data_IF_045045239815
#
_entry.id   IF_045045239815
#
_cell.length_a   1.000
_cell.length_b   1.000
_cell.length_c   1.000
_cell.angle_alpha   90.00
_cell.angle_beta   90.00
_cell.angle_gamma   90.00
#
_symmetry.space_group_name_H-M   'P 1'
#
loop_
_entity.id
_entity.type
_entity.pdbx_description
1 polymer ?
#
# COMPACT_ATOMS: atom_id res chain seq x y z
N UNK A 1 14.99 18.78 -20.52
CA UNK A 1 13.86 17.70 -20.97
C UNK A 1 13.06 18.99 -22.57
N UNK A 2 12.81 18.33 -23.05
CA UNK A 2 12.09 19.05 -24.86
C UNK A 2 10.76 19.15 -24.28
N UNK A 3 10.05 20.24 -25.05
CA UNK A 3 8.77 20.74 -25.12
C UNK A 3 8.36 19.79 -26.40
N UNK A 4 7.74 18.93 -25.92
CA UNK A 4 6.54 18.02 -26.98
C UNK A 4 5.33 18.44 -27.11
N UNK A 5 4.86 18.66 -28.25
CA UNK A 5 3.28 18.86 -29.05
C UNK A 5 2.73 18.20 -29.71
N UNK A 6 1.39 18.05 -30.29
CA UNK A 6 0.45 17.64 -30.61
C UNK A 6 -0.30 16.05 -29.69
N UNK A 7 -1.09 15.47 -30.23
CA UNK A 7 -2.05 14.73 -29.62
C UNK A 7 -1.28 13.13 -29.63
N UNK A 8 -2.11 12.45 -29.28
CA UNK A 8 -2.11 10.63 -29.78
C UNK A 8 -2.86 10.47 -30.79
N UNK A 9 -2.33 9.59 -31.54
CA UNK A 9 -3.19 9.22 -32.66
C UNK A 9 -2.25 7.78 -32.96
N UNK A 10 -3.14 7.28 -33.99
CA UNK A 10 -2.60 5.67 -34.41
C UNK A 10 -1.33 6.48 -35.36
N UNK A 11 -0.77 7.64 -36.01
CA UNK A 11 0.51 7.89 -36.18
C UNK A 11 1.19 8.43 -34.89
N UNK A 12 1.11 8.69 -33.86
CA UNK A 12 2.02 8.82 -32.58
C UNK A 12 1.64 8.67 -31.51
N UNK A 13 1.74 6.81 -31.89
CA UNK A 13 1.18 5.96 -30.39
C UNK A 13 2.80 6.69 -29.44
N UNK A 14 2.18 6.25 -28.43
CA UNK A 14 2.90 6.57 -27.14
C UNK A 14 3.22 7.99 -26.92
N UNK A 15 2.61 9.09 -27.32
CA UNK A 15 3.38 10.58 -27.38
C UNK A 15 2.82 10.93 -26.08
N UNK A 16 1.98 10.72 -25.52
CA UNK A 16 1.27 10.81 -24.37
C UNK A 16 2.34 10.64 -22.85
N UNK A 17 2.77 9.16 -23.06
CA UNK A 17 4.14 8.80 -22.20
C UNK A 17 5.08 9.41 -22.24
N UNK A 18 5.31 9.88 -23.54
CA UNK A 18 6.67 10.51 -23.84
C UNK A 18 6.29 11.99 -23.21
N UNK A 19 5.72 12.51 -23.46
CA UNK A 19 5.01 13.97 -22.66
C UNK A 19 5.12 13.87 -20.92
N UNK A 20 4.84 12.92 -20.23
CA UNK A 20 5.04 12.32 -19.03
C UNK A 20 6.54 12.52 -18.59
N UNK A 21 6.92 11.78 -19.75
CA UNK A 21 8.81 11.58 -19.49
C UNK A 21 9.63 13.11 -19.60
N UNK A 22 9.16 13.40 -20.77
CA UNK A 22 9.90 15.11 -20.54
C UNK A 22 9.45 16.17 -19.22
N UNK A 23 8.06 15.86 -18.89
CA UNK A 23 7.62 16.47 -17.83
C UNK A 23 8.58 16.50 -16.44
N UNK A 24 9.02 14.96 -16.53
CA UNK A 24 9.82 14.64 -15.24
C UNK A 24 11.00 14.78 -15.67
N UNK A 25 11.81 14.33 -16.21
CA UNK A 25 12.84 15.25 -16.70
C UNK A 25 13.03 16.49 -16.70
N UNK A 26 12.04 17.68 -17.29
CA UNK A 26 11.57 18.87 -16.88
C UNK A 26 11.93 19.20 -15.32
N UNK A 27 10.65 18.47 -14.38
CA UNK A 27 10.76 18.88 -12.69
C UNK A 27 12.05 18.46 -12.38
N UNK A 28 13.15 17.44 -13.01
CA UNK A 28 14.37 17.45 -12.41
C UNK A 28 15.11 18.36 -12.32
N UNK A 29 15.29 18.92 -13.74
CA UNK A 29 15.86 19.82 -13.81
C UNK A 29 15.90 21.65 -13.27
N UNK A 30 14.21 21.89 -12.86
CA UNK A 30 14.02 22.96 -12.81
C UNK A 30 13.87 22.82 -11.17
N UNK A 31 12.94 21.98 -10.41
CA UNK A 31 13.23 21.68 -8.94
C UNK A 31 13.12 20.39 -8.83
N UNK A 32 14.36 19.92 -8.35
CA UNK A 32 14.72 18.68 -8.55
C UNK A 32 14.67 18.12 -6.75
N UNK A 33 14.53 18.45 -5.60
CA UNK A 33 14.45 18.61 -4.45
C UNK A 33 12.74 19.15 -3.78
N UNK A 34 11.88 19.83 -4.53
CA UNK A 34 11.11 21.00 -4.05
C UNK A 34 9.66 20.22 -5.31
N UNK A 35 9.90 18.75 -5.45
CA UNK A 35 8.63 18.80 -6.22
C UNK A 35 8.99 17.11 -6.48
N UNK A 36 7.47 16.56 -6.85
CA UNK A 36 7.92 14.96 -6.95
C UNK A 36 6.52 14.76 -8.13
N UNK A 37 6.26 13.43 -8.54
CA UNK A 37 5.46 12.72 -9.18
C UNK A 37 5.41 11.82 -8.86
N UNK A 38 4.17 11.23 -8.64
CA UNK A 38 3.22 10.10 -8.18
C UNK A 38 1.90 10.06 -9.45
N UNK A 39 2.47 9.23 -9.48
CA UNK A 39 0.70 8.57 -11.13
C UNK A 39 -0.50 8.03 -9.74
N UNK A 40 -1.86 8.94 -9.86
CA UNK A 40 -3.03 8.54 -9.23
C UNK A 40 -4.02 7.96 -9.82
N UNK A 41 -4.56 7.24 -9.33
CA UNK A 41 -5.72 6.24 -9.70
C UNK A 41 -5.17 5.10 -10.74
N UNK A 42 -3.58 4.70 -10.70
CA UNK A 42 -2.79 4.31 -11.55
C UNK A 42 -3.62 3.00 -12.62
N UNK A 43 -4.48 2.43 -11.84
CA UNK A 43 -4.92 1.34 -12.63
C UNK A 43 -6.71 1.79 -13.04
N UNK A 44 -6.82 2.42 -13.17
CA UNK A 44 -8.19 2.90 -13.38
C UNK A 44 -8.33 3.15 -15.28
N UNK A 45 -7.34 3.27 -15.56
CA UNK A 45 -7.60 3.54 -16.90
C UNK A 45 -7.27 1.78 -18.12
N UNK A 46 -7.26 0.77 -17.15
CA UNK A 46 -6.76 -0.27 -17.52
C UNK A 46 -5.19 -0.76 -17.93
N UNK A 47 -5.07 -1.55 -18.37
CA UNK A 47 -3.43 -1.76 -19.41
C UNK A 47 -3.57 -0.90 -20.25
N UNK A 48 -2.12 -0.42 -20.56
CA UNK A 48 -1.53 0.50 -21.13
C UNK A 48 -2.01 0.35 -22.46
N UNK A 49 -2.97 1.67 -23.33
CA UNK A 49 -3.63 1.57 -24.45
C UNK A 49 -2.58 2.77 -25.30
N UNK A 50 -2.17 2.39 -26.52
CA UNK A 50 -1.22 3.62 -26.58
C UNK A 50 -1.95 4.15 -27.64
N UNK A 51 -2.96 3.59 -28.39
CA UNK A 51 -3.69 4.34 -29.04
C UNK A 51 -4.68 5.86 -28.43
N UNK A 52 -5.24 5.46 -27.60
CA UNK A 52 -6.04 6.53 -26.63
C UNK A 52 -4.97 7.01 -25.53
N UNK A 53 -3.63 6.92 -25.36
CA UNK A 53 -2.95 7.70 -24.62
C UNK A 53 -3.31 7.15 -22.65
N UNK A 54 -3.76 5.93 -22.83
CA UNK A 54 -4.25 5.79 -21.04
C UNK A 54 -4.14 4.31 -20.57
N UNK A 55 -3.88 3.95 -19.13
CA UNK A 55 -3.82 3.23 -18.09
C UNK A 55 -1.87 3.41 -17.96
N UNK A 56 -1.49 2.23 -17.64
CA UNK A 56 -0.12 2.16 -17.23
C UNK A 56 0.34 0.69 -17.42
N UNK A 57 1.65 0.10 -18.22
CA UNK A 57 2.12 -1.27 -17.70
C UNK A 57 3.51 -1.10 -17.18
N UNK A 58 4.26 -1.72 -16.50
CA UNK A 58 5.56 -1.70 -15.27
C UNK A 58 6.29 -0.49 -16.21
N UNK A 59 6.87 -1.08 -18.09
CA UNK A 59 8.06 -0.29 -18.46
C UNK A 59 7.71 1.29 -18.27
N UNK A 60 6.38 2.09 -18.14
CA UNK A 60 6.12 3.15 -18.08
C UNK A 60 6.42 3.95 -16.54
N UNK A 61 6.14 3.14 -15.68
CA UNK A 61 6.64 3.07 -14.28
C UNK A 61 8.13 2.69 -14.09
N UNK A 62 8.82 2.52 -14.88
CA UNK A 62 10.68 2.28 -15.43
C UNK A 62 11.55 3.03 -15.40
N UNK A 63 9.79 3.76 -16.67
CA UNK A 63 10.67 4.84 -17.50
C UNK A 63 10.91 5.97 -16.70
N UNK A 64 9.80 7.03 -16.26
CA UNK A 64 9.48 7.50 -15.01
C UNK A 64 11.16 7.72 -13.77
N UNK A 65 10.95 6.46 -13.08
CA UNK A 65 11.99 6.61 -12.07
C UNK A 65 13.40 6.36 -12.84
N UNK A 66 13.54 5.80 -14.05
CA UNK A 66 14.92 5.92 -14.71
C UNK A 66 15.07 7.51 -14.98
N UNK A 67 14.12 8.29 -15.17
CA UNK A 67 14.41 9.35 -15.83
C UNK A 67 14.62 10.77 -14.79
N UNK A 68 14.01 10.46 -13.49
CA UNK A 68 14.56 11.06 -11.95
C UNK A 68 13.73 10.73 -10.83
N UNK A 69 14.49 9.58 -10.09
CA UNK A 69 14.11 8.94 -9.35
C UNK A 69 14.09 9.99 -8.22
N UNK A 70 14.84 10.75 -7.87
CA UNK A 70 14.58 12.01 -7.40
C UNK A 70 12.78 12.55 -7.09
N UNK A 71 12.42 12.52 -8.07
CA UNK A 71 11.21 12.80 -8.47
C UNK A 71 10.04 11.54 -8.68
N UNK A 72 10.57 10.82 -9.81
CA UNK A 72 9.43 9.75 -9.45
C UNK A 72 9.62 8.89 -8.70
N UNK A 73 9.36 8.58 -7.95
CA UNK A 73 9.32 7.47 -6.92
C UNK A 73 8.36 6.59 -5.63
N UNK A 74 6.95 6.83 -7.09
CA UNK A 74 5.83 6.04 -6.05
C UNK A 74 4.56 6.30 -6.95
N UNK A 75 4.01 5.56 -6.76
CA UNK A 75 2.46 5.60 -7.12
C UNK A 75 1.09 5.30 -6.19
N UNK A 76 0.17 5.80 -6.93
CA UNK A 76 -1.44 5.71 -6.08
C UNK A 76 -1.45 4.28 -6.23
N UNK A 77 -1.83 2.83 -5.20
CA UNK A 77 -2.87 2.04 -5.66
C UNK A 77 -3.76 2.37 -4.54
N UNK A 78 -4.10 2.23 -3.63
CA UNK A 78 -4.65 3.09 -2.81
C UNK A 78 -5.88 4.03 -2.92
N UNK A 79 -6.64 4.31 -4.20
CA UNK A 79 -7.15 5.47 -4.88
C UNK A 79 -8.29 5.61 -4.10
N UNK A 80 -8.60 7.45 -3.95
CA UNK A 80 -9.67 8.11 -3.79
C UNK A 80 -11.14 6.84 -3.95
N UNK A 81 -12.37 7.75 -3.86
CA UNK A 81 -13.96 7.35 -4.62
C UNK A 81 -13.96 5.97 -3.89
N UNK A 82 -13.29 5.86 -2.41
CA UNK A 82 -13.55 4.57 -1.47
C UNK A 82 -14.83 4.34 -1.58
N UNK A 83 -15.77 5.03 -1.07
CA UNK A 83 -17.16 5.05 -1.06
C UNK A 83 -18.29 4.77 -2.26
N UNK A 84 -17.30 5.17 -3.21
CA UNK A 84 -18.36 4.72 -4.71
C UNK A 84 -18.28 3.13 -5.15
N UNK A 85 -20.18 2.82 -6.13
CA UNK A 85 -20.36 1.87 -6.41
C UNK A 85 -19.50 1.32 -7.21
N UNK A 86 -18.17 1.82 -8.21
CA UNK A 86 -17.41 1.24 -8.14
C UNK A 86 -16.05 1.55 -7.37
N UNK A 87 -16.25 1.03 -6.02
CA UNK A 87 -14.90 1.56 -5.34
C UNK A 87 -13.28 1.58 -5.80
N UNK A 88 -13.09 2.82 -5.61
CA UNK A 88 -11.90 3.54 -6.56
C UNK A 88 -11.78 4.19 -7.66
N UNK A 89 -13.57 4.44 -8.03
CA UNK A 89 -13.86 4.60 -9.10
C UNK A 89 -13.17 3.87 -10.09
N UNK A 90 -12.89 2.37 -10.02
CA UNK A 90 -12.68 1.18 -10.25
C UNK A 90 -13.78 0.52 -11.29
N UNK A 91 -14.16 0.83 -12.73
CA UNK A 91 -14.53 -0.15 -13.71
C UNK A 91 -14.04 -1.73 -13.64
N UNK A 92 -14.90 -2.29 -13.83
CA UNK A 92 -15.00 -3.60 -14.62
C UNK A 92 -13.67 -3.78 -15.65
N UNK A 93 -13.23 -2.78 -16.33
CA UNK A 93 -12.46 -2.33 -17.47
C UNK A 93 -10.79 -1.78 -16.92
N UNK A 94 -10.62 -1.66 -15.53
CA UNK A 94 -9.68 -0.67 -14.77
C UNK A 94 -8.65 -2.38 -14.83
N UNK A 95 -7.11 -2.04 -14.57
CA UNK A 95 -6.11 -3.49 -14.76
C UNK A 95 -6.84 -4.13 -13.49
N UNK A 96 -7.02 -5.60 -13.76
CA UNK A 96 -7.75 -6.19 -12.59
C UNK A 96 -9.32 -6.49 -11.91
N UNK A 97 -9.60 -5.83 -13.27
CA UNK A 97 -11.29 -5.34 -13.49
C UNK A 97 -11.61 -4.77 -11.95
N UNK A 98 -11.21 -3.85 -11.02
CA UNK A 98 -11.35 -3.35 -9.96
C UNK A 98 -10.43 -3.10 -8.84
N UNK A 99 -10.66 -2.65 -7.91
CA UNK A 99 -9.88 -2.81 -6.50
C UNK A 99 -10.27 -4.41 -5.54
N UNK A 100 -9.45 -4.50 -4.46
CA UNK A 100 -9.45 -5.89 -4.14
C UNK A 100 -9.34 -5.26 -2.62
N UNK A 101 -9.66 -5.03 -1.57
CA UNK A 101 -9.80 -4.81 -0.26
C UNK A 101 -9.58 -2.93 -0.56
N UNK A 102 -10.09 -2.30 -1.65
CA UNK A 102 -9.74 -0.94 -1.64
C UNK A 102 -8.28 -0.51 -1.98
N UNK A 103 -7.43 -1.62 -2.62
CA UNK A 103 -6.36 -1.50 -3.40
C UNK A 103 -6.30 -2.18 -4.78
N UNK A 104 -5.60 -1.09 -5.20
CA UNK A 104 -5.39 -1.69 -7.14
C UNK A 104 -4.45 -3.07 -6.96
N UNK A 105 -5.03 -3.64 -8.48
CA UNK A 105 -4.25 -4.99 -8.31
C UNK A 105 -2.48 -4.97 -8.45
N UNK A 106 -1.76 -3.73 -9.12
CA UNK A 106 -0.46 -3.74 -8.83
C UNK A 106 0.21 -3.53 -7.69
N UNK A 107 -0.42 -3.51 -6.23
CA UNK A 107 0.05 -3.42 -5.26
C UNK A 107 -0.46 -4.47 -4.35
N UNK A 108 -1.67 -4.72 -4.73
CA UNK A 108 -2.76 -5.84 -3.91
C UNK A 108 -2.63 -7.31 -4.21
N UNK A 109 -1.80 -7.58 -5.01
CA UNK A 109 -1.16 -8.78 -5.63
C UNK A 109 0.12 -8.99 -5.19
N UNK A 110 0.14 -10.89 -4.65
CA UNK A 110 1.66 -10.86 -3.93
C UNK A 110 2.33 -11.10 -5.07
N UNK A 111 3.43 -9.99 -5.06
CA UNK A 111 4.40 -10.79 -6.34
C UNK A 111 4.13 -10.11 -7.98
N UNK A 112 3.18 -9.09 -7.35
CA UNK A 112 2.88 -8.49 -8.28
C UNK A 112 3.77 -7.17 -9.18
N UNK A 113 3.00 -6.20 -9.70
CA UNK A 113 3.91 -5.04 -10.51
C UNK A 113 4.56 -4.33 -9.55
N UNK A 114 4.29 -3.88 -8.09
CA UNK A 114 5.00 -3.43 -7.46
C UNK A 114 6.10 -4.33 -6.79
N UNK A 115 5.84 -5.43 -6.50
CA UNK A 115 6.96 -6.20 -6.01
C UNK A 115 7.96 -6.63 -7.30
N UNK A 116 7.63 -6.50 -8.21
CA UNK A 116 8.62 -6.12 -9.57
C UNK A 116 9.63 -5.07 -9.42
N UNK A 117 8.90 -3.90 -9.23
CA UNK A 117 10.02 -2.70 -8.94
C UNK A 117 10.42 -2.97 -7.87
N UNK A 118 9.81 -3.21 -6.69
CA UNK A 118 10.63 -3.84 -5.43
C UNK A 118 11.73 -4.62 -5.96
N UNK A 119 11.78 -6.10 -6.70
CA UNK A 119 12.37 -6.52 -6.73
C UNK A 119 13.50 -6.00 -7.92
N UNK A 120 13.78 -5.22 -8.60
CA UNK A 120 14.77 -4.34 -9.22
C UNK A 120 15.32 -3.52 -7.55
N UNK A 121 15.05 -3.54 -6.88
CA UNK A 121 15.85 -2.59 -5.83
C UNK A 121 15.30 -1.48 -5.93
N UNK A 122 14.45 -0.70 -6.72
CA UNK A 122 13.84 0.62 -7.13
C UNK A 122 13.73 0.97 -5.95
N UNK A 123 13.74 2.62 -5.98
CA UNK A 123 12.80 3.40 -4.45
C UNK A 123 11.41 3.82 -5.39
N UNK A 124 10.42 2.48 -5.25
CA UNK A 124 9.01 2.36 -5.88
C UNK A 124 7.92 2.53 -4.58
N UNK A 125 7.12 3.69 -4.28
CA UNK A 125 6.65 3.91 -2.71
C UNK A 125 5.21 3.68 -3.17
N UNK A 126 4.62 3.15 -2.56
CA UNK A 126 2.76 3.23 -1.77
C UNK A 126 2.52 3.76 -1.32
N UNK A 127 1.32 4.59 -2.07
CA UNK A 127 0.40 6.10 -1.49
C UNK A 127 -0.59 5.68 -1.85
N UNK A 128 -1.48 6.69 -1.21
CA UNK A 128 -3.17 6.68 -1.01
C UNK A 128 -3.68 8.22 -1.20
N UNK A 129 -4.80 8.20 -1.77
CA UNK A 129 -5.53 9.53 -1.48
C UNK A 129 -7.13 9.50 -1.06
N UNK A 130 -7.48 10.82 -0.53
CA UNK A 130 -8.82 10.85 -0.57
C UNK A 130 -9.30 10.73 -2.19
N UNK A 131 -8.76 11.30 -3.46
CA UNK A 131 -9.27 11.92 -4.21
C UNK A 131 -10.90 12.77 -3.95
N UNK A 132 -10.52 13.89 -3.40
CA UNK A 132 -11.64 14.49 -2.28
C UNK A 132 -12.16 15.20 -3.50
N UNK A 133 -13.67 15.05 -3.92
CA UNK A 133 -14.53 16.04 -4.86
C UNK A 133 -15.64 16.53 -4.63
N UNK A 134 -16.65 15.22 -3.82
CA UNK A 134 -17.74 15.53 -3.18
C UNK A 134 -17.92 14.06 -1.85
N UNK A 135 -19.46 14.44 -1.33
CA UNK A 135 -20.00 13.30 -0.82
C UNK A 135 -20.81 12.70 -1.36
N UNK A 136 -20.76 12.50 -2.75
CA UNK A 136 -21.80 12.09 -3.87
C UNK A 136 -23.44 12.55 -3.38
N UNK A 137 -24.17 11.94 -3.17
CA UNK A 137 -25.61 11.91 -2.69
C UNK A 137 -26.02 12.90 -1.29
N UNK A 138 -24.49 13.10 -0.99
CA UNK A 138 -24.97 13.81 0.62
C UNK A 138 -24.46 15.04 0.14
N UNK A 139 -24.78 16.03 1.26
CA UNK A 139 -23.93 17.64 1.70
C UNK A 139 -22.57 17.58 1.80
N UNK A 140 -22.00 18.38 1.78
CA UNK A 140 -20.77 18.61 2.01
C UNK A 140 -20.59 17.91 3.68
N UNK A 141 -21.67 18.44 4.39
CA UNK A 141 -21.50 18.71 6.26
C UNK A 141 -21.96 17.23 6.85
N UNK A 142 -22.44 16.04 5.88
CA UNK A 142 -22.43 14.86 5.82
C UNK A 142 -21.62 14.20 6.51
N UNK A 143 -21.79 12.90 7.72
CA UNK A 143 -20.79 11.96 7.67
C UNK A 143 -21.11 10.87 6.77
N UNK A 144 -21.96 10.44 6.24
CA UNK A 144 -22.28 9.44 5.10
C UNK A 144 -21.67 10.48 3.65
N UNK A 145 -21.42 9.33 2.98
CA UNK A 145 -21.23 9.50 1.66
C UNK A 145 -21.35 7.98 0.75
N UNK A 146 -21.63 8.75 -0.79
CA UNK A 146 -22.02 7.90 -1.52
C UNK A 146 -20.68 7.68 -3.14
N UNK A 147 -19.76 8.78 -2.59
CA UNK A 147 -18.80 9.03 -2.92
C UNK A 147 -17.52 9.24 -2.76
N UNK A 148 -17.04 9.99 -2.04
CA UNK A 148 -15.56 10.97 -1.07
C UNK A 148 -15.77 10.63 0.16
N UNK A 149 -14.64 9.84 0.60
CA UNK A 149 -14.21 10.54 1.83
C UNK A 149 -13.86 11.66 2.21
N UNK A 150 -13.68 12.41 3.40
CA UNK A 150 -13.19 13.65 2.74
C UNK A 150 -11.77 13.53 3.45
N UNK A 151 -10.62 14.37 2.85
CA UNK A 151 -9.18 13.94 3.21
C UNK A 151 -8.96 13.58 5.27
N UNK A 152 -8.01 12.54 4.81
CA UNK A 152 -7.56 12.09 6.11
C UNK A 152 -8.91 11.81 7.12
N UNK A 153 -10.25 11.17 6.53
CA UNK A 153 -11.13 10.98 7.05
C UNK A 153 -11.41 9.60 7.28
N UNK A 154 -10.87 8.50 6.25
CA UNK A 154 -10.73 7.36 5.59
C UNK A 154 -9.62 6.91 5.43
N UNK A 155 -8.89 7.13 3.96
CA UNK A 155 -7.46 6.89 3.37
C UNK A 155 -6.84 8.00 4.14
N UNK A 156 -5.13 7.29 5.30
CA UNK A 156 -4.26 8.24 5.35
C UNK A 156 -2.96 7.66 5.49
N UNK A 157 -2.06 8.64 4.82
CA UNK A 157 -0.74 8.46 4.55
C UNK A 157 -0.13 9.17 5.51
N UNK A 158 0.82 8.27 5.94
CA UNK A 158 1.95 8.84 7.28
C UNK A 158 2.73 8.86 7.22
N UNK A 159 3.39 10.18 6.94
CA UNK A 159 4.55 10.19 6.63
C UNK A 159 5.66 10.86 7.65
N UNK A 160 6.78 9.98 8.04
CA UNK A 160 8.37 10.08 9.14
C UNK A 160 8.79 11.39 8.12
N UNK A 161 8.79 12.25 8.90
CA UNK A 161 10.08 13.86 8.58
C UNK A 161 10.72 13.43 9.48
N UNK A 162 11.96 13.53 8.92
CA UNK A 162 13.34 13.88 9.62
C UNK A 162 13.96 14.83 10.54
N UNK A 163 13.42 16.02 10.37
CA UNK A 163 13.79 17.30 10.64
C UNK A 163 13.20 17.94 12.00
N UNK A 164 12.63 17.52 13.05
CA UNK A 164 12.74 17.81 14.11
C UNK A 164 11.01 18.83 14.38
N UNK A 165 10.22 19.01 15.27
CA UNK A 165 9.27 19.67 15.43
C UNK A 165 9.36 21.13 15.16
N UNK A 166 10.01 21.51 14.29
CA UNK A 166 9.72 23.02 14.74
C UNK A 166 9.89 23.66 12.93
N UNK A 167 9.36 23.02 11.78
CA UNK A 167 8.37 23.02 10.89
C UNK A 167 8.25 22.14 9.69
N UNK A 168 6.75 21.51 9.88
CA UNK A 168 6.79 20.86 8.21
C UNK A 168 6.68 21.54 7.30
N UNK A 169 7.61 22.10 6.76
CA UNK A 169 7.82 22.79 5.56
C UNK A 169 7.30 21.67 4.28
N UNK A 170 7.04 22.69 3.27
CA UNK A 170 6.87 21.62 2.37
C UNK A 170 7.77 20.12 1.48
N UNK A 171 9.28 21.15 1.90
CA UNK A 171 10.50 20.59 1.38
C UNK A 171 10.52 19.52 2.09
N UNK A 172 9.99 19.69 3.57
CA UNK A 172 10.61 18.37 4.48
C UNK A 172 9.70 17.27 4.33
N UNK A 173 8.16 17.81 3.89
CA UNK A 173 6.96 16.75 3.64
C UNK A 173 7.63 15.74 2.21
N UNK A 174 7.98 16.40 1.26
CA UNK A 174 8.30 15.80 0.06
C UNK A 174 9.57 14.95 0.32
N UNK A 175 10.81 15.80 1.03
CA UNK A 175 11.86 14.47 1.96
C UNK A 175 11.45 13.39 2.40
N UNK A 176 10.39 13.76 2.95
CA UNK A 176 9.32 12.16 4.10
C UNK A 176 9.01 11.56 2.97
N UNK A 177 8.05 11.93 1.96
CA UNK A 177 7.57 11.44 0.89
C UNK A 177 8.54 10.74 0.02
N UNK A 178 9.86 11.13 -0.60
CA UNK A 178 10.64 10.64 -1.35
C UNK A 178 11.50 9.67 -0.39
N UNK A 179 12.04 9.66 0.94
CA UNK A 179 12.36 8.88 1.57
C UNK A 179 12.03 7.47 1.90
N UNK A 180 10.45 7.05 1.19
CA UNK A 180 9.94 5.63 1.65
C UNK A 180 9.82 5.37 2.98
N UNK A 181 9.76 6.07 3.68
CA UNK A 181 9.91 5.56 5.58
C UNK A 181 8.29 6.64 5.57
N UNK A 182 7.01 5.79 5.03
CA UNK A 182 5.80 5.85 4.84
C UNK A 182 4.63 4.71 4.98
N UNK A 183 3.46 4.67 5.46
CA UNK A 183 2.94 3.91 5.05
C UNK A 183 1.04 4.48 5.05
N UNK A 184 0.40 3.85 4.35
CA UNK A 184 -1.14 4.31 4.18
C UNK A 184 -2.08 2.82 4.74
N UNK A 185 -2.93 3.96 5.76
CA UNK A 185 -3.86 3.11 6.28
C UNK A 185 -5.25 3.48 6.07
N UNK A 186 -6.31 2.66 5.79
CA UNK A 186 -7.92 2.87 5.80
C UNK A 186 -8.13 3.03 7.19
N UNK A 187 -9.50 3.83 7.77
CA UNK A 187 -10.14 3.59 8.54
C UNK A 187 -9.72 3.51 10.12
N UNK A 188 -8.53 4.40 10.29
CA UNK A 188 -7.89 3.98 11.44
C UNK A 188 -7.58 2.94 12.02
N UNK A 189 -7.37 1.65 11.33
CA UNK A 189 -7.14 0.26 11.32
C UNK A 189 -5.39 0.58 12.32
N UNK A 190 -4.25 1.00 11.74
CA UNK A 190 -3.21 1.69 12.43
C UNK A 190 -3.13 3.29 12.22
N UNK A 191 -2.53 3.67 13.26
CA UNK A 191 -2.06 4.79 12.78
C UNK A 191 -0.66 5.41 13.76
N UNK A 192 0.10 4.24 14.12
CA UNK A 192 1.56 4.38 14.02
C UNK A 192 2.10 3.07 13.54
N UNK A 193 3.30 3.12 12.98
CA UNK A 193 4.03 1.81 12.47
C UNK A 193 5.50 2.18 12.81
N UNK A 194 6.15 1.26 13.68
CA UNK A 194 7.78 1.18 13.02
C UNK A 194 8.27 -0.42 12.50
N UNK A 195 8.61 -0.16 11.57
CA UNK A 195 9.26 -1.75 10.56
C UNK A 195 10.49 -1.16 10.59
N UNK A 196 11.65 -1.98 11.00
CA UNK A 196 12.98 -1.99 11.00
C UNK A 196 13.74 -3.17 10.75
N UNK A 197 14.65 -3.88 10.21
CA UNK A 197 15.70 -4.88 9.81
C UNK A 197 16.89 -4.74 10.63
N UNK A 198 17.33 -4.83 11.28
CA UNK A 198 18.30 -5.46 11.99
C UNK A 198 19.73 -6.58 11.50
N UNK A 199 20.98 -6.40 11.62
CA UNK A 199 21.90 -7.54 11.33
C UNK A 199 22.18 -7.82 12.71
N UNK A 200 22.43 -9.09 13.00
CA UNK A 200 22.12 -10.44 14.43
C UNK A 200 23.37 -9.18 14.68
N UNK A 201 23.91 -9.06 16.44
CA UNK A 201 24.52 -8.47 16.93
C UNK A 201 25.38 -9.98 17.06
N UNK A 202 26.80 -10.03 16.62
CA UNK A 202 27.62 -11.31 17.32
C UNK A 202 27.47 -11.67 19.32
N UNK A 203 27.69 -10.34 19.24
CA UNK A 203 27.97 -10.35 21.38
C UNK A 203 26.74 -10.47 22.03
N UNK A 204 25.50 -11.26 21.52
CA UNK A 204 24.32 -10.40 22.21
C UNK A 204 23.80 -12.35 21.94
N UNK A 205 23.29 -12.70 22.69
CA UNK A 205 22.48 -13.65 23.28
C UNK A 205 21.24 -13.92 22.07
N UNK A 206 21.23 -14.45 21.40
CA UNK A 206 19.97 -14.52 19.77
C UNK A 206 18.22 -14.14 20.62
N UNK A 207 18.26 -14.40 21.68
CA UNK A 207 17.26 -13.87 22.50
C UNK A 207 17.23 -12.36 23.30
N UNK A 208 18.30 -12.41 23.78
CA UNK A 208 18.23 -10.96 23.59
C UNK A 208 18.61 -9.44 22.89
N UNK A 209 19.38 -9.90 21.81
CA UNK A 209 19.04 -9.37 20.08
C UNK A 209 17.37 -9.43 19.73
N UNK A 210 16.82 -10.32 20.21
CA UNK A 210 15.67 -9.79 19.78
C UNK A 210 14.79 -9.17 20.19
N UNK A 211 14.60 -9.14 21.84
CA UNK A 211 14.31 -8.05 22.68
C UNK A 211 14.52 -7.07 22.61
N UNK A 212 16.09 -6.56 22.23
CA UNK A 212 16.45 -5.13 21.98
C UNK A 212 15.52 -4.45 20.76
N UNK A 213 15.51 -5.37 19.65
CA UNK A 213 15.11 -4.76 18.85
C UNK A 213 13.89 -4.50 18.57
N UNK A 214 13.25 -5.40 19.25
CA UNK A 214 11.60 -5.44 19.34
C UNK A 214 11.10 -4.64 20.66
N UNK A 215 12.40 -4.16 21.54
CA UNK A 215 11.70 -2.47 22.59
C UNK A 215 11.88 -1.54 21.77
N UNK A 216 13.03 -1.88 20.41
CA UNK A 216 13.13 -0.42 20.10
C UNK A 216 11.92 0.20 19.12
N UNK A 217 11.87 -1.11 18.44
CA UNK A 217 10.19 -0.60 17.65
C UNK A 217 9.03 -0.22 18.60
N UNK A 218 8.46 -0.67 19.40
CA UNK A 218 7.82 -0.27 20.29
C UNK A 218 8.18 0.88 20.71
N UNK A 219 9.25 1.26 21.44
CA UNK A 219 9.61 3.12 21.83
C UNK A 219 9.87 3.57 20.69
N UNK A 220 9.71 2.97 18.95
CA UNK A 220 9.47 4.12 18.54
C UNK A 220 8.07 4.50 17.72
N UNK A 221 7.32 3.45 17.82
CA UNK A 221 5.92 3.62 18.18
C UNK A 221 5.07 4.41 19.26
N UNK A 222 5.08 4.48 20.03
CA UNK A 222 5.23 4.67 21.63
C UNK A 222 5.51 6.34 21.54
N UNK A 223 6.51 6.51 20.89
CA UNK A 223 7.39 8.40 20.79
C UNK A 223 7.08 9.03 19.86
N UNK A 224 6.15 7.93 18.68
CA UNK A 224 6.07 8.55 16.98
C UNK A 224 7.04 9.09 16.44
N UNK A 225 8.04 8.51 17.18
CA UNK A 225 9.91 8.35 16.32
C UNK A 225 9.66 7.28 15.51
N UNK A 226 11.08 7.05 14.21
CA UNK A 226 11.81 5.97 13.76
C UNK A 226 13.17 5.15 14.61
N UNK A 227 13.10 4.20 14.28
CA UNK A 227 14.23 3.31 15.23
C UNK A 227 15.68 4.11 14.33
N UNK A 228 16.55 4.26 15.19
CA UNK A 228 17.92 4.98 14.51
C UNK A 228 19.01 3.94 15.49
N UNK A 229 19.22 3.01 14.88
CA UNK A 229 20.16 2.12 15.63
C UNK A 229 21.40 1.52 14.82
N UNK A 230 22.63 2.12 14.81
CA UNK A 230 23.51 1.24 13.89
C UNK A 230 23.27 0.18 13.68
N UNK A 231 23.44 -0.72 12.05
CA UNK A 231 23.49 -1.97 11.82
C UNK A 231 21.77 -2.17 11.51
N UNK A 232 21.04 -1.25 11.91
CA UNK A 232 19.51 -1.19 11.43
C UNK A 232 18.95 -0.42 10.07
N UNK A 233 18.42 -0.73 9.37
CA UNK A 233 17.34 0.08 8.72
C UNK A 233 15.97 0.00 8.73
N UNK A 234 14.92 1.16 8.74
CA UNK A 234 13.47 1.11 8.38
C UNK A 234 13.10 1.41 7.35
N UNK A 235 11.79 1.93 6.65
CA UNK A 235 11.42 1.76 5.66
C UNK A 235 11.68 2.81 4.51
N UNK A 236 11.98 2.41 3.44
CA UNK A 236 12.33 2.89 2.16
C UNK A 236 14.18 3.11 2.70
N UNK A 237 14.63 2.50 3.24
CA UNK A 237 15.75 2.30 3.80
C UNK A 237 16.70 0.98 3.37
N UNK A 238 18.11 1.04 3.34
CA UNK A 238 18.68 -0.37 3.02
C UNK A 238 19.43 -1.18 4.10
N UNK A 239 19.43 -1.79 4.36
CA UNK A 239 20.45 -2.97 5.47
C UNK A 239 21.53 -3.61 4.00
N UNK A 240 22.72 -3.09 4.46
CA UNK A 240 24.02 -3.97 3.69
C UNK A 240 24.39 -5.00 5.10
N UNK A 241 24.32 -6.12 4.58
CA UNK A 241 25.32 -7.16 5.22
C UNK A 241 26.20 -8.30 4.91
N UNK A 242 26.73 -9.07 5.50
CA UNK A 242 27.41 -10.16 4.63
C UNK A 242 27.09 -10.97 4.07
N UNK A 243 27.18 -11.94 3.25
CA UNK A 243 26.80 -13.36 2.88
C UNK A 243 26.75 -13.84 4.55
N UNK A 244 25.53 -14.54 4.09
CA UNK A 244 25.28 -15.76 5.66
C UNK A 244 24.67 -14.96 6.59
N UNK A 245 24.84 -13.70 6.85
CA UNK A 245 24.50 -12.62 7.64
C UNK A 245 23.06 -13.56 8.12
N UNK A 246 22.62 -13.31 9.56
CA UNK A 246 21.20 -13.64 9.92
C UNK A 246 20.37 -12.08 10.09
N UNK A 247 19.55 -11.71 9.88
CA UNK A 247 19.06 -10.40 9.82
C UNK A 247 17.75 -10.86 10.82
N UNK A 248 16.89 -10.04 11.87
CA UNK A 248 16.00 -9.90 12.67
C UNK A 248 15.21 -8.61 12.21
N UNK A 249 14.06 -8.52 11.54
CA UNK A 249 12.95 -8.15 11.53
C UNK A 249 12.17 -6.98 12.56
N UNK A 250 12.04 -6.51 12.69
CA UNK A 250 11.14 -6.41 13.84
C UNK A 250 9.50 -4.98 13.46
N UNK A 251 8.72 -5.45 13.54
CA UNK A 251 7.49 -4.43 13.69
C UNK A 251 6.95 -4.16 14.96
N UNK A 252 6.49 -3.20 14.89
CA UNK A 252 5.47 -2.48 16.23
C UNK A 252 4.51 -1.48 15.43
N UNK A 253 3.03 -1.89 15.89
CA UNK A 253 2.24 -1.06 14.80
C UNK A 253 1.42 -0.58 16.60
N UNK A 254 0.64 0.27 16.33
CA UNK A 254 -0.54 0.76 16.90
C UNK A 254 -1.79 0.70 16.51
N UNK A 255 -2.76 -0.50 16.61
CA UNK A 255 -4.03 -0.36 16.84
C UNK A 255 -4.50 0.82 17.58
N UNK A 256 -5.01 1.93 17.02
CA UNK A 256 -5.33 3.23 18.11
C UNK A 256 -6.76 2.66 19.26
N UNK A 257 -7.39 1.53 18.91
CA UNK A 257 -8.61 0.93 19.92
C UNK A 257 -9.39 2.36 19.82
N UNK A 258 -10.70 1.95 20.21
CA UNK A 258 -12.13 2.10 20.29
C UNK A 258 -12.32 3.05 19.05
N UNK A 259 -13.20 4.04 18.41
CA UNK A 259 -13.68 4.67 17.46
C UNK A 259 -13.55 5.22 16.57
N UNK A 260 -13.32 5.27 15.21
CA UNK A 260 -12.95 5.94 14.20
C UNK A 260 -13.94 7.01 13.78
N UNK A 261 -13.73 7.31 12.40
CA UNK A 261 -14.62 8.35 11.84
C UNK A 261 -15.80 8.06 11.08
N UNK A 262 -15.63 6.24 11.01
CA UNK A 262 -17.29 6.16 11.14
C UNK A 262 -18.76 6.22 11.50
N UNK A 263 -19.56 6.88 10.97
CA UNK A 263 -20.75 7.04 11.50
C UNK A 263 -21.86 5.75 12.30
N UNK A 264 -20.95 5.02 11.89
CA UNK A 264 -21.76 3.17 12.01
C UNK A 264 -21.57 2.70 13.15
N UNK A 265 -22.48 2.55 14.64
CA UNK A 265 -22.01 1.47 15.12
C UNK A 265 -22.58 -0.19 15.08
N UNK A 266 -23.50 -0.11 14.18
CA UNK A 266 -23.86 -1.22 14.32
C UNK A 266 -22.69 -2.66 13.37
N UNK A 267 -22.78 -3.38 13.87
CA UNK A 267 -21.88 -4.91 13.46
C UNK A 267 -21.58 -5.00 12.18
N UNK A 268 -20.29 -5.35 11.40
CA UNK A 268 -19.72 -5.24 10.72
C UNK A 268 -20.40 -6.04 9.74
N UNK A 269 -20.78 -6.21 8.40
CA UNK A 269 -21.72 -6.56 7.65
C UNK A 269 -20.68 -8.02 7.59
N UNK A 270 -19.09 -7.58 7.34
CA UNK A 270 -18.36 -8.85 6.31
C UNK A 270 -18.02 -9.64 7.53
N UNK A 271 -17.58 -9.37 8.32
CA UNK A 271 -17.70 -9.63 10.01
C UNK A 271 -18.28 -10.84 10.60
N UNK A 272 -19.56 -10.13 10.62
CA UNK A 272 -21.05 -11.00 10.26
C UNK A 272 -20.51 -12.41 10.03
N UNK A 273 -20.59 -12.17 8.89
CA UNK A 273 -20.45 -14.13 7.98
C UNK A 273 -19.93 -14.76 8.31
N UNK A 274 -19.17 -14.36 9.33
CA UNK A 274 -17.78 -15.53 10.10
C UNK A 274 -18.07 -15.34 11.44
N UNK A 275 -19.31 -15.13 11.75
CA UNK A 275 -19.61 -15.00 13.59
C UNK A 275 -19.02 -14.34 14.45
N UNK A 276 -18.02 -12.96 13.93
CA UNK A 276 -17.89 -12.08 14.32
C UNK A 276 -18.67 -10.88 14.54
N UNK A 277 -18.78 -10.45 15.68
CA UNK A 277 -19.72 -9.19 16.12
C UNK A 277 -19.21 -8.04 16.70
N UNK A 278 -18.90 -6.95 15.51
CA UNK A 278 -17.19 -5.94 15.88
C UNK A 278 -18.16 -4.90 15.47
N UNK A 279 -18.36 -3.38 16.01
CA UNK A 279 -19.17 -2.61 15.66
C UNK A 279 -18.54 -1.47 14.28
N UNK A 280 -18.66 -1.56 13.25
CA UNK A 280 -18.19 -0.94 12.00
C UNK A 280 -16.86 0.48 12.71
N UNK A 281 -17.70 1.10 13.59
CA UNK A 281 -17.05 2.24 13.37
C UNK A 281 -15.95 2.12 14.77
N UNK A 282 -15.47 0.75 15.37
CA UNK A 282 -14.56 0.20 15.96
C UNK A 282 -13.93 -0.92 15.56
N UNK A 283 -12.93 -0.71 14.36
CA UNK A 283 -12.23 -1.70 14.10
C UNK A 283 -11.13 -2.09 14.65
N UNK A 284 -11.09 -3.75 14.53
CA UNK A 284 -9.56 -4.21 15.52
C UNK A 284 -8.86 -4.59 14.45
N UNK A 285 -7.35 -4.54 14.28
CA UNK A 285 -6.35 -5.16 13.38
C UNK A 285 -6.21 -6.76 13.80
N UNK A 286 -6.79 -7.41 12.26
CA UNK A 286 -6.88 -9.10 12.77
C UNK A 286 -5.47 -9.76 12.63
N UNK A 287 -4.41 -9.13 11.71
CA UNK A 287 -3.37 -9.86 11.04
C UNK A 287 -2.86 -8.89 10.03
N UNK A 288 -0.98 -9.11 10.51
CA UNK A 288 -0.14 -8.33 9.43
C UNK A 288 0.41 -9.37 8.69
N UNK A 289 0.50 -8.98 7.73
CA UNK A 289 1.19 -9.90 6.42
C UNK A 289 2.50 -9.54 6.22
N UNK A 290 4.30 -10.18 6.64
CA UNK A 290 5.10 -9.62 6.63
C UNK A 290 5.62 -10.67 5.12
N UNK A 291 5.66 -9.94 3.93
CA UNK A 291 5.49 -10.31 2.52
C UNK A 291 7.25 -9.57 2.25
N UNK A 292 7.72 -11.08 1.53
CA UNK A 292 9.36 -10.81 1.00
C UNK A 292 9.56 -11.04 -0.31
N UNK A 293 10.55 -10.66 -1.10
CA UNK A 293 11.16 -11.43 -2.48
C UNK A 293 12.34 -10.60 -2.73
N UNK A 294 13.07 -11.48 -3.63
CA UNK A 294 14.49 -11.41 -3.85
C UNK A 294 14.65 -10.00 -4.40
N UNK A 295 15.59 -9.59 -4.45
CA UNK A 295 15.91 -8.42 -5.44
C UNK A 295 16.97 -9.17 -6.16
N UNK A 296 16.44 -8.87 -7.91
CA UNK A 296 17.57 -9.38 -8.91
C UNK A 296 17.65 -8.02 -9.35
N UNK A 297 17.89 -7.32 -9.13
CA UNK A 297 18.42 -5.46 -10.05
C UNK A 297 17.43 -5.05 -11.08
N UNK A 298 18.28 -4.11 -11.61
CA UNK A 298 17.23 -3.36 -12.50
C UNK A 298 17.40 -4.17 -13.80
N UNK A 299 16.08 -3.91 -14.31
CA UNK A 299 16.15 -4.38 -15.93
C UNK A 299 16.75 -3.40 -16.85
N UNK A 300 17.56 -3.84 -18.04
CA UNK A 300 17.80 -3.38 -18.85
C UNK A 300 16.74 -2.82 -20.02
N UNK A 301 16.73 -2.06 -20.04
CA UNK A 301 15.82 -1.35 -21.40
C UNK A 301 15.98 -2.08 -22.71
N UNK A 302 17.12 -2.13 -22.96
CA UNK A 302 17.38 -3.31 -24.43
C UNK A 302 16.46 -4.70 -23.67
N UNK A 303 16.42 -5.40 -22.85
CA UNK A 303 15.71 -6.45 -22.83
C UNK A 303 13.88 -6.07 -22.60
N UNK A 304 13.23 -6.37 -23.75
CA UNK A 304 12.05 -5.72 -24.04
C UNK A 304 11.15 -6.90 -23.10
N UNK A 305 11.71 -7.94 -23.52
CA UNK A 305 10.55 -9.47 -22.31
C UNK A 305 10.61 -9.17 -21.14
N UNK A 306 11.83 -8.94 -20.71
CA UNK A 306 11.94 -8.18 -18.82
C UNK A 306 11.43 -7.26 -18.61
N UNK A 307 11.75 -5.97 -19.67
CA UNK A 307 11.27 -4.89 -19.15
C UNK A 307 10.06 -3.76 -19.17
N UNK A 308 9.78 -4.90 -20.58
CA UNK A 308 8.09 -4.20 -20.69
C UNK A 308 6.80 -5.56 -21.04
N UNK A 309 5.67 -4.80 -19.93
CA UNK A 309 4.82 -6.25 -20.10
C UNK A 309 3.23 -5.51 -19.34
N UNK A 310 2.49 -6.13 -19.52
CA UNK A 310 1.01 -5.79 -18.90
C UNK A 310 0.83 -6.45 -17.89
N UNK A 311 0.15 -6.46 -16.65
CA UNK A 311 -0.29 -7.15 -15.16
C UNK A 311 -0.26 -8.80 -15.42
N UNK A 312 0.28 -9.21 -14.78
CA UNK A 312 0.51 -11.07 -14.97
C UNK A 312 1.62 -11.78 -16.00
N UNK A 313 2.70 -10.50 -16.91
CA UNK A 313 3.47 -10.92 -17.72
C UNK A 313 5.16 -11.22 -16.64
N UNK A 314 5.58 -11.99 -17.30
CA UNK A 314 7.03 -11.33 -16.81
C UNK A 314 8.19 -10.49 -16.37
N UNK A 315 7.60 -9.78 -17.27
CA UNK A 315 8.17 -8.17 -16.91
C UNK A 315 7.69 -7.87 -15.65
N UNK A 316 6.59 -8.24 -15.61
CA UNK A 316 5.27 -7.03 -14.36
C UNK A 316 5.08 -8.59 -12.59
N UNK A 317 5.70 -8.74 -12.41
CA UNK A 317 5.94 -10.26 -11.93
C UNK A 317 7.35 -10.14 -10.94
N UNK A 318 7.41 -10.38 -9.32
CA UNK A 318 8.23 -11.02 -9.01
C UNK A 318 8.25 -12.36 -8.12
N UNK A 319 8.60 -13.31 -9.38
CA UNK A 319 7.88 -15.13 -8.93
C UNK A 319 8.59 -15.40 -7.26
N UNK A 320 9.39 -14.86 -7.01
CA UNK A 320 10.18 -15.20 -5.77
C UNK A 320 9.17 -14.84 -4.48
N UNK A 321 8.54 -13.71 -4.76
CA UNK A 321 7.58 -12.94 -3.49
C UNK A 321 6.46 -13.81 -3.55
N UNK A 322 7.11 -14.09 -1.74
CA UNK A 322 5.75 -14.40 -0.82
C UNK A 322 5.68 -13.60 0.27
N UNK A 323 4.59 -14.57 1.02
CA UNK A 323 3.98 -14.21 2.05
C UNK A 323 4.86 -15.32 3.27
N UNK A 324 6.03 -14.25 3.85
CA UNK A 324 7.12 -14.66 4.62
C UNK A 324 6.32 -15.51 6.45
N UNK A 325 5.94 -14.52 6.87
CA UNK A 325 4.90 -14.59 7.75
C UNK A 325 3.44 -14.52 8.17
N UNK A 326 2.44 -14.55 8.39
CA UNK A 326 1.27 -14.34 9.23
C UNK A 326 1.60 -13.89 10.46
N UNK A 327 1.31 -12.85 11.25
CA UNK A 327 1.13 -12.17 12.76
C UNK A 327 -0.08 -11.97 12.93
N UNK A 328 -0.83 -12.43 14.39
CA UNK A 328 -1.77 -12.16 14.72
C UNK A 328 -1.56 -12.13 16.18
N UNK A 329 -3.17 -12.09 16.99
CA UNK A 329 -3.22 -12.30 18.09
C UNK A 329 -2.29 -13.51 18.92
N UNK A 330 -2.13 -14.66 18.20
CA UNK A 330 -1.05 -15.94 18.71
C UNK A 330 0.11 -15.35 18.91
N UNK A 331 0.61 -14.26 17.90
CA UNK A 331 2.35 -14.82 17.27
C UNK A 331 2.76 -13.28 17.20
N UNK A 332 2.01 -12.23 17.87
CA UNK A 332 2.73 -10.82 18.48
C UNK A 332 2.34 -10.69 19.84
N UNK A 333 2.74 -10.04 20.32
CA UNK A 333 2.63 -9.68 21.58
C UNK A 333 1.98 -8.33 21.70
N UNK A 334 0.47 -8.59 22.86
CA UNK A 334 -0.15 -6.80 22.91
C UNK A 334 0.48 -6.20 23.89
N UNK A 335 0.41 -4.92 23.97
CA UNK A 335 1.07 -3.47 24.72
C UNK A 335 -0.20 -3.63 25.22
N UNK A 336 0.07 -2.29 26.30
CA UNK A 336 -0.87 -0.76 26.52
C UNK A 336 -1.24 -0.73 24.81
N UNK A 337 -2.24 0.35 25.66
CA UNK A 337 -2.58 1.50 24.32
C UNK A 337 -2.77 1.09 22.94
N UNK A 338 -3.16 -0.23 22.81
CA UNK A 338 -3.39 -0.61 21.24
C UNK A 338 -1.92 -1.19 20.64
N UNK A 339 -1.04 -1.29 21.11
CA UNK A 339 0.76 -1.50 20.43
C UNK A 339 0.28 -3.05 20.33
N UNK A 340 1.16 -3.35 19.52
CA UNK A 340 1.24 -5.19 18.65
C UNK A 340 3.03 -4.94 18.58
N UNK A 341 3.65 -5.64 19.14
CA UNK A 341 4.40 -5.96 18.73
C UNK A 341 5.15 -7.30 18.56
N UNK A 342 5.99 -7.70 17.50
CA UNK A 342 6.69 -8.72 17.24
C UNK A 342 7.85 -8.88 15.88
N UNK A 343 8.19 -9.77 15.79
CA UNK A 343 9.25 -10.37 14.78
C UNK A 343 9.57 -11.15 14.10
N UNK A 344 10.44 -11.29 13.03
CA UNK A 344 10.79 -12.21 12.35
C UNK A 344 12.73 -12.52 12.04
N UNK A 345 12.92 -14.21 12.20
CA UNK A 345 14.39 -13.81 11.52
C UNK A 345 14.73 -14.79 10.56
N UNK A 346 15.05 -13.70 9.50
CA UNK A 346 15.59 -14.34 8.40
C UNK A 346 17.24 -15.06 8.58
N UNK A 347 17.71 -16.55 8.71
CA UNK A 347 18.86 -16.71 8.75
C UNK A 347 19.76 -16.85 7.63
N UNK A 348 20.74 -16.39 7.98
CA UNK A 348 21.79 -16.97 6.72
C UNK A 348 21.53 -16.26 5.11
N UNK A 349 20.89 -15.21 5.67
CA UNK A 349 20.47 -14.82 4.43
C UNK A 349 21.73 -14.47 3.00
N UNK A 350 21.51 -15.09 1.62
CA UNK A 350 22.33 -14.93 0.71
C UNK A 350 21.99 -14.72 -0.22
N UNK A 351 20.88 -14.05 -0.25
CA UNK A 351 20.65 -12.94 -1.83
C UNK A 351 20.19 -11.51 -1.28
N UNK A 352 20.10 -10.08 -1.48
CA UNK A 352 19.57 -9.49 -1.53
C UNK A 352 18.05 -9.50 -1.95
N UNK A 353 17.07 -8.62 -0.76
CA UNK A 353 15.66 -8.91 -1.06
C UNK A 353 15.08 -7.53 -0.43
N UNK A 354 13.81 -7.64 -0.21
CA UNK A 354 12.86 -6.68 0.19
C UNK A 354 11.96 -7.43 1.35
N UNK A 355 11.31 -6.26 2.51
CA UNK A 355 10.44 -6.89 2.92
C UNK A 355 9.61 -5.58 3.10
N UNK A 356 7.96 -6.02 3.31
CA UNK A 356 7.09 -5.07 3.18
C UNK A 356 5.83 -5.79 3.67
N UNK A 357 4.93 -4.62 4.29
CA UNK A 357 3.87 -5.32 5.23
C UNK A 357 2.04 -4.81 4.28
N UNK A 358 1.37 -5.94 4.67
CA UNK A 358 0.11 -5.53 4.44
C UNK A 358 -0.69 -5.77 5.70
N UNK A 359 -1.84 -5.47 6.55
CA UNK A 359 -2.36 -6.04 7.36
C UNK A 359 -4.24 -5.44 7.18
N UNK A 360 -5.25 -6.23 8.03
CA UNK A 360 -6.34 -5.75 7.22
C UNK A 360 -7.26 -6.24 8.86
N UNK A 361 -8.73 -5.97 8.77
CA UNK A 361 -9.51 -6.27 9.78
C UNK A 361 -9.98 -7.23 9.78
N UNK A 362 -9.99 -8.28 8.55
CA UNK A 362 -10.73 -9.34 8.29
C UNK A 362 -9.60 -10.42 8.65
N UNK A 363 -10.29 -11.79 8.86
CA UNK A 363 -9.65 -13.01 8.67
C UNK A 363 -9.28 -13.35 7.31
N UNK A 364 -8.74 -14.40 7.35
CA UNK A 364 -8.54 -15.54 6.18
C UNK A 364 -10.39 -15.77 5.85
N UNK A 365 -10.28 -16.24 4.65
CA UNK A 365 -11.78 -16.85 4.74
C UNK A 365 -13.01 -16.33 4.58
N UNK A 366 -13.01 -14.92 5.04
CA UNK A 366 -14.24 -14.03 4.61
C UNK A 366 -14.82 -14.28 3.58
N UNK A 367 -16.06 -14.37 3.25
CA UNK A 367 -16.63 -14.73 1.94
C UNK A 367 -16.64 -13.35 1.11
N UNK A 368 -16.59 -13.53 -0.13
CA UNK A 368 -16.11 -12.57 -0.73
C UNK A 368 -14.80 -11.07 -0.73
N UNK A 369 -14.65 -11.21 0.40
CA UNK A 369 -13.68 -10.25 1.35
C UNK A 369 -11.85 -10.78 1.03
N UNK A 370 -12.04 -11.97 1.39
CA UNK A 370 -10.78 -12.53 1.44
C UNK A 370 -10.92 -13.99 1.46
N UNK A 371 -9.45 -14.44 0.37
CA UNK A 371 -9.43 -16.18 0.44
C UNK A 371 -8.68 -16.49 1.15
N UNK A 372 -8.43 -18.08 1.07
CA UNK A 372 -8.13 -18.77 2.43
C UNK A 372 -6.31 -18.41 2.84
N UNK A 373 -6.28 -17.63 1.76
CA UNK A 373 -4.48 -17.19 2.38
C UNK A 373 -4.56 -15.97 3.13
N UNK A 374 -5.77 -15.15 3.41
CA UNK A 374 -5.88 -13.73 3.71
C UNK A 374 -5.71 -12.82 2.68
N UNK A 375 -5.63 -13.21 1.25
CA UNK A 375 -5.31 -12.17 0.39
C UNK A 375 -7.11 -11.22 0.10
N UNK A 376 -6.59 -9.93 -0.59
CA UNK A 376 -8.03 -9.33 -0.48
C UNK A 376 -9.12 -10.11 -2.23
N UNK A 377 -10.09 -10.15 -1.88
CA UNK A 377 -10.68 -10.79 -3.11
C UNK A 377 -11.14 -9.48 -3.86
N UNK A 378 -11.40 -9.32 -5.14
CA UNK A 378 -11.87 -8.78 -6.17
C UNK A 378 -13.21 -7.80 -5.16
N UNK A 379 -13.52 -7.10 -4.80
CA UNK A 379 -14.30 -6.10 -4.30
C UNK A 379 -16.26 -5.84 -5.16
N UNK A 380 -15.79 -5.81 -6.60
CA UNK A 380 -17.29 -6.65 -7.18
C UNK A 380 -17.58 -8.05 -7.15
N UNK A 381 -16.71 -8.83 -6.49
CA UNK A 381 -17.18 -10.03 -5.55
C UNK A 381 -18.73 -10.07 -4.58
N UNK A 382 -18.14 -8.57 -3.70
CA UNK A 382 -19.32 -8.45 -2.83
C UNK A 382 -20.06 -7.71 -3.20
N UNK A 383 -19.77 -6.20 -3.88
CA UNK A 383 -20.40 -5.44 -4.47
C UNK A 383 -20.49 -4.97 -6.07
N UNK A 384 -21.10 -5.89 -6.62
CA UNK A 384 -20.87 -5.69 -8.31
C UNK A 384 -21.72 -4.43 -8.49
N UNK A 385 -20.73 -3.95 -9.58
CA UNK A 385 -20.75 -2.55 -10.54
C UNK A 385 -22.67 -2.19 -10.69
N UNK A 386 -23.03 -3.25 -11.18
CA UNK A 386 -24.02 -2.95 -11.66
C UNK A 386 -25.36 -2.60 -10.63
N UNK A 387 -25.66 -1.58 -10.01
CA UNK A 387 -26.71 -1.36 -8.61
C UNK A 387 -27.90 -2.16 -8.88
N UNK A 388 -28.29 -2.52 -9.87
CA UNK A 388 -29.41 -3.27 -9.99
C UNK A 388 -28.94 -4.55 -9.55
N UNK A 389 -28.16 -5.35 -9.67
CA UNK A 389 -27.77 -6.55 -9.24
C UNK A 389 -27.32 -6.73 -7.72
N UNK A 390 -27.87 -7.43 -7.00
CA UNK A 390 -28.10 -7.92 -5.33
C UNK A 390 -26.54 -8.29 -5.43
N UNK A 391 -26.19 -7.35 -4.22
CA UNK A 391 -24.72 -7.70 -3.31
C UNK A 391 -24.81 -9.31 -3.13
N UNK A 392 -23.88 -9.26 -2.63
CA UNK A 392 -23.29 -11.31 -1.75
C UNK A 392 -23.47 -10.93 -0.52
N UNK A 393 -23.22 -9.68 0.73
CA UNK A 393 -22.85 -8.78 1.78
C UNK A 393 -24.15 -8.47 2.24
N UNK A 394 -24.75 -9.17 2.75
CA UNK A 394 -26.32 -8.83 2.98
C UNK A 394 -26.07 -7.83 4.63
N UNK A 395 -26.39 -6.65 4.80
CA UNK A 395 -26.30 -5.65 6.14
C UNK A 395 -28.22 -6.29 6.59
N UNK A 396 -28.05 -7.21 8.29
CA UNK A 396 -29.05 -7.25 8.64
C UNK A 396 -29.43 -6.58 9.67
N UNK A 397 -28.78 -5.72 10.21
CA UNK A 397 -28.93 -4.42 11.15
C UNK A 397 -29.94 -3.60 11.41
N UNK A 398 -31.10 -3.65 11.68
CA UNK A 398 -32.16 -2.56 11.50
C UNK A 398 -31.47 -1.34 11.59
N UNK A 399 -30.50 -0.96 11.71
CA UNK A 399 -29.51 0.28 11.74
C UNK A 399 -28.84 0.72 10.40
N UNK A 400 -29.05 -0.37 9.35
CA UNK A 400 -28.38 -0.62 8.37
C UNK A 400 -28.64 1.02 7.12
N UNK A 401 -27.67 1.43 6.81
CA UNK A 401 -28.36 2.77 6.32
C UNK A 401 -29.25 3.06 5.08
N UNK A 402 -29.80 4.03 4.64
CA UNK A 402 -31.34 3.76 3.94
C UNK A 402 -30.10 4.22 2.43
N UNK A 403 -29.10 4.93 2.00
CA UNK A 403 -28.31 4.99 0.95
C UNK A 403 -27.66 3.56 0.59
N UNK A 404 -27.89 2.36 1.31
CA UNK A 404 -27.21 1.69 0.67
C UNK A 404 -27.76 0.49 -0.27
N UNK A 405 -27.36 -0.19 -1.08
CA UNK A 405 -27.67 -0.90 -2.46
C UNK A 405 -29.06 -1.35 -2.03
N UNK A 406 -30.07 -1.47 -2.31
CA UNK A 406 -31.17 -2.46 -1.97
C UNK A 406 -31.85 -2.70 -3.30
N UNK A 407 -32.10 -4.29 -3.34
CA UNK A 407 -32.40 -5.12 -4.48
C UNK A 407 -33.20 -6.53 -3.87
N UNK A 408 -34.34 -5.96 -4.59
CA UNK A 408 -35.88 -7.09 -3.61
C UNK A 408 -35.80 -6.39 -2.26
N UNK A 409 -35.58 -5.56 -1.56
CA UNK A 409 -35.90 -5.32 -0.64
C UNK A 409 -34.66 -5.93 0.52
N UNK A 410 -33.73 -6.53 0.27
CA UNK A 410 -32.63 -6.50 0.96
C UNK A 410 -31.48 -6.04 0.79
N UNK A 411 -30.70 -5.06 1.74
CA UNK A 411 -29.80 -3.96 1.93
C UNK A 411 -28.56 -5.03 1.85
N UNK A 412 -27.67 -4.35 1.05
CA UNK A 412 -26.52 -5.35 0.62
C UNK A 412 -24.73 -4.21 0.97
N UNK A 413 -24.12 -4.51 1.73
CA UNK A 413 -23.24 -3.76 1.75
C UNK A 413 -22.40 -2.93 0.77
N UNK A 414 -22.20 -1.76 0.67
CA UNK A 414 -21.80 -0.69 -0.70
C UNK A 414 -21.64 0.51 0.24
N UNK A 415 -21.15 1.12 -1.24
CA UNK A 415 -20.48 2.42 -0.82
C UNK A 415 -19.65 2.77 0.44
N UNK A 416 -19.54 4.02 1.73
CA UNK A 416 -19.16 3.95 2.56
C UNK A 416 -19.43 2.04 3.79
N UNK A 417 -20.17 1.90 3.87
CA UNK A 417 -20.62 0.74 4.68
C UNK A 417 -19.34 -0.18 4.30
N UNK A 418 -19.65 -0.42 2.81
CA UNK A 418 -18.75 -1.15 2.50
C UNK A 418 -16.75 -0.92 2.80
N UNK A 419 -16.60 0.83 2.39
CA UNK A 419 -15.42 1.01 2.70
C UNK A 419 -15.24 0.96 4.34
N UNK A 420 -15.90 0.94 4.99
CA UNK A 420 -15.90 1.06 6.93
C UNK A 420 -15.79 -0.47 6.84
N UNK A 421 -16.07 -1.36 6.34
CA UNK A 421 -16.37 -2.77 6.67
C UNK A 421 -15.11 -3.58 6.38
N UNK A 422 -13.97 -3.08 5.09
CA UNK A 422 -13.29 -3.40 4.74
C UNK A 422 -11.79 -2.53 4.51
N UNK A 423 -11.16 -3.34 5.68
CA UNK A 423 -10.05 -1.93 6.22
C UNK A 423 -8.62 -2.89 6.22
N UNK A 424 -7.96 -2.05 5.17
CA UNK A 424 -6.53 -2.43 5.06
C UNK A 424 -5.17 -1.25 5.16
N UNK A 425 -4.09 -1.34 5.83
CA UNK A 425 -3.28 -0.74 5.76
C UNK A 425 -2.01 -1.33 4.68
N UNK A 426 -1.10 -1.04 3.91
CA UNK A 426 0.30 -1.29 3.27
C UNK A 426 1.47 -0.25 3.51
N UNK A 427 2.56 -0.68 4.16
CA UNK A 427 4.26 -0.13 4.07
C UNK A 427 4.84 -0.12 3.34
N UNK A 428 5.76 0.97 3.15
CA UNK A 428 6.95 0.82 2.16
C UNK A 428 7.72 -0.54 2.71
N UNK A 429 8.59 -0.58 1.61
CA UNK A 429 9.18 -1.79 2.11
C UNK A 429 10.82 -1.36 3.04
N UNK A 430 11.47 -2.37 3.52
CA UNK A 430 12.61 -2.47 4.11
C UNK A 430 13.51 -3.12 3.23
N UNK A 431 14.94 -2.79 2.58
CA UNK A 431 15.75 -3.73 1.59
C UNK A 431 17.18 -4.52 2.78
N UNK A 432 16.94 -5.47 2.68
CA UNK A 432 18.60 -6.17 2.62
C UNK A 432 19.46 -6.00 1.71
N UNK A 433 20.81 -5.73 1.48
CA UNK A 433 21.46 -5.37 0.46
C UNK A 433 22.54 -6.28 1.08
N UNK A 434 23.19 -7.84 0.14
CA UNK A 434 24.11 -8.77 0.42
C UNK A 434 25.31 -7.75 -0.32
N UNK A 435 26.02 -7.65 0.56
CA UNK A 435 27.50 -7.52 -0.05
C UNK A 435 28.42 -8.40 -0.99
N UNK A 436 28.56 -7.91 -2.27
CA UNK A 436 28.84 -8.74 -3.19
C UNK A 436 28.08 -9.28 -4.07
N UNK A 437 26.59 -8.71 -3.51
CA UNK A 437 25.37 -9.64 -4.46
C UNK A 437 25.28 -8.76 -5.42
N UNK A 438 23.61 -9.22 -5.79
CA UNK A 438 22.82 -7.88 -6.46
C UNK A 438 22.19 -6.61 -5.61
N UNK A 439 23.02 -5.42 -6.02
CA UNK A 439 22.67 -4.23 -5.21
C UNK A 439 21.36 -3.13 -5.48
N UNK A 440 21.20 -2.78 -4.41
CA UNK A 440 19.81 -2.26 -4.19
C UNK A 440 20.24 -0.45 -4.52
N UNK A 441 19.70 -0.46 -5.79
CA UNK A 441 20.64 0.84 -6.14
C UNK A 441 19.19 1.86 -5.57
N UNK A 442 19.72 3.40 -5.48
CA UNK A 442 19.25 4.87 -5.39
C UNK A 442 18.64 4.71 -3.92
N UNK A 443 18.64 3.81 -3.10
CA UNK A 443 18.67 4.26 -1.74
C UNK A 443 19.38 4.47 -0.53
N UNK A 444 19.62 5.37 0.52
CA UNK A 444 20.57 5.22 1.85
C UNK A 444 20.55 4.22 2.50
#
# INVERSE_FOLDING_TARGET
>A
ARKITGNNSASTLNLGHLKTLEGIKWMNEKAPVTSYFVPAHLERAGAYDPANSKGFNIEHLRNFNNAAPKIAFGFESMPGHQAEANRGSYSPSAAGGGTYGGVGVYAAAVGGVWDALLGEGRAWWFFGSSDYHNRGSFGPDQRETTSDFFPGEYTKDYVMTRRGSNSLSATSIIDGLRSGNSFVANGDLVDRLAFVVCTSHPGLPRNAFKSFVEQAAMNAVTNNTEVRIDGCATMGEKLVVRAGADVMVAIAVRDPQGTNNSPYTFPNPSLLQVGITQPLNAPVLDHIDLIGGNVGGYVDPSDGSRYAGALGSTAATNASTKIQKVFNTNTWTAMSNGVRVMSYRVSGVKGSQYFRLRGTNLPAAVPFETDADGNPLLDFLSSPSDQTVAGKIACTAAACPAHMRTVGGVKYSSFDVAGWSDLWFYSNPVFVEVANATKVAGLK
#
